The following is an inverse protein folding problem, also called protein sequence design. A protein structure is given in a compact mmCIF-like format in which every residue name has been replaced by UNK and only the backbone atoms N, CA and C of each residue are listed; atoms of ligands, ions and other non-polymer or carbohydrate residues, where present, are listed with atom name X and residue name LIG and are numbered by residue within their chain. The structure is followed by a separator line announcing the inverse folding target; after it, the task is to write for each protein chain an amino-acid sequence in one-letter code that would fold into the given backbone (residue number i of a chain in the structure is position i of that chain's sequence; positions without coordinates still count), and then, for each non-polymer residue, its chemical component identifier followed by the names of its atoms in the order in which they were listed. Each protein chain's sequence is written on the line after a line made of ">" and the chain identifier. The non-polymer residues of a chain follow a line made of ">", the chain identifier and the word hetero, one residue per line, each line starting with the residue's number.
data_IF_761073098762
#
_entry.id   IF_761073098762
#
_cell.length_a   1.000
_cell.length_b   1.000
_cell.length_c   1.000
_cell.angle_alpha   90.00
_cell.angle_beta   90.00
_cell.angle_gamma   90.00
#
_symmetry.space_group_name_H-M   'P 1'
#
loop_
_entity.id
_entity.type
_entity.pdbx_description
1 polymer ?
#
# COMPACT_ATOMS: atom_id res chain seq x y z
N UNK A 1 -38.90 19.73 -2.27
CA UNK A 1 -38.59 18.34 -1.26
C UNK A 1 -37.09 18.10 -1.80
N UNK A 2 -35.85 18.55 -0.64
CA UNK A 2 -34.51 19.04 -1.55
C UNK A 2 -33.71 17.57 -0.59
N UNK A 3 -33.74 16.75 -1.93
CA UNK A 3 -33.04 15.27 -1.58
C UNK A 3 -31.28 15.91 -1.28
N UNK A 4 -31.07 16.11 -0.21
CA UNK A 4 -29.61 16.32 0.22
C UNK A 4 -28.70 14.57 0.03
N UNK A 5 -28.36 14.72 -1.53
CA UNK A 5 -27.44 13.33 -1.94
C UNK A 5 -25.81 13.62 -1.66
N UNK A 6 -25.46 13.79 0.09
CA UNK A 6 -24.07 13.38 0.01
C UNK A 6 -23.30 12.39 -0.46
N UNK A 7 -22.36 12.57 -1.70
CA UNK A 7 -21.62 11.25 -1.85
C UNK A 7 -20.62 11.41 -0.89
N UNK A 8 -21.23 10.38 0.26
CA UNK A 8 -20.17 9.66 1.13
C UNK A 8 -18.96 8.95 0.43
N UNK A 9 -17.83 8.89 1.30
CA UNK A 9 -16.47 8.56 0.32
C UNK A 9 -15.61 8.96 -0.14
N UNK A 10 -15.65 10.27 -0.64
CA UNK A 10 -13.80 10.66 -1.45
C UNK A 10 -13.16 9.13 -1.02
N UNK A 11 -12.76 8.16 -1.98
CA UNK A 11 -12.14 7.40 -1.67
C UNK A 11 -10.83 8.32 -1.46
N UNK A 12 -10.26 8.22 -0.13
CA UNK A 12 -9.17 8.93 0.51
C UNK A 12 -7.59 8.96 -0.15
N UNK A 13 -7.47 10.08 -1.15
CA UNK A 13 -6.01 9.64 -1.17
C UNK A 13 -5.12 9.45 -0.37
N UNK A 14 -4.25 8.62 -0.13
CA UNK A 14 -3.98 7.87 1.01
C UNK A 14 -2.84 8.88 1.55
N UNK A 15 -3.01 9.62 2.59
CA UNK A 15 -3.06 10.58 3.47
C UNK A 15 -1.66 9.68 4.34
N UNK A 16 -0.28 9.76 2.77
CA UNK A 16 0.56 9.54 3.74
C UNK A 16 1.13 10.60 4.36
N UNK A 17 1.35 10.32 6.03
CA UNK A 17 2.07 11.14 6.52
C UNK A 17 3.86 11.20 6.45
N UNK A 18 4.12 10.03 6.60
CA UNK A 18 5.55 9.48 6.77
C UNK A 18 5.96 9.01 5.20
N UNK A 19 7.28 9.59 4.19
CA UNK A 19 7.51 8.64 3.59
C UNK A 19 7.67 7.12 3.48
N UNK A 20 7.26 6.35 2.84
CA UNK A 20 7.49 4.69 3.27
C UNK A 20 8.64 3.77 2.96
N UNK A 21 9.46 4.88 2.33
CA UNK A 21 11.03 4.36 2.07
C UNK A 21 12.03 4.79 2.75
N UNK A 22 12.33 6.38 3.06
CA UNK A 22 13.19 6.86 4.22
C UNK A 22 12.18 6.90 5.56
N UNK A 23 11.12 7.11 5.78
CA UNK A 23 10.19 7.17 7.17
C UNK A 23 10.73 8.67 7.47
N UNK A 24 10.63 9.90 6.66
CA UNK A 24 11.03 11.02 6.97
C UNK A 24 9.62 11.91 7.18
N UNK A 25 8.87 12.55 7.43
CA UNK A 25 7.66 13.24 7.74
C UNK A 25 7.28 14.43 6.17
N UNK A 26 6.39 13.82 5.64
CA UNK A 26 6.05 14.64 4.66
C UNK A 26 5.19 15.74 4.96
N UNK A 27 4.64 15.96 5.92
CA UNK A 27 4.37 17.11 6.26
C UNK A 27 5.22 18.63 6.74
N UNK A 28 6.87 17.80 6.72
CA UNK A 28 7.52 18.95 7.25
C UNK A 28 8.41 19.43 5.94
N UNK A 29 8.31 18.71 4.34
CA UNK A 29 8.37 18.80 3.32
C UNK A 29 7.90 19.91 2.72
N UNK A 30 6.71 20.49 2.91
CA UNK A 30 6.23 21.36 2.60
C UNK A 30 5.04 21.20 1.68
N UNK A 31 4.43 21.75 0.72
CA UNK A 31 3.28 21.32 -0.46
C UNK A 31 3.39 19.94 -1.19
N UNK A 32 2.12 19.44 -1.75
CA UNK A 32 1.20 18.58 -1.86
C UNK A 32 2.63 17.97 -3.02
N UNK A 33 2.66 18.85 -3.71
CA UNK A 33 3.73 18.62 -4.88
C UNK A 33 5.10 18.52 -4.20
N UNK A 34 5.45 19.06 -3.36
CA UNK A 34 6.90 18.46 -2.83
C UNK A 34 6.95 17.29 -2.20
N UNK A 35 6.25 16.72 -1.21
CA UNK A 35 5.64 15.40 -0.77
C UNK A 35 5.70 14.64 -2.06
N UNK A 36 4.89 14.62 -2.54
CA UNK A 36 4.55 13.76 -4.03
C UNK A 36 6.07 13.63 -4.93
N UNK A 37 6.53 14.62 -5.37
CA UNK A 37 8.03 14.75 -5.79
C UNK A 37 9.29 13.54 -5.33
N UNK A 38 9.39 14.22 -3.33
CA UNK A 38 9.83 13.16 -2.60
C UNK A 38 9.72 11.95 -3.01
N UNK A 39 8.34 11.35 -2.51
CA UNK A 39 8.16 10.31 -2.08
C UNK A 39 8.48 8.94 -4.46
N UNK A 40 7.94 10.23 -4.99
CA UNK A 40 9.00 9.67 -6.05
C UNK A 40 9.99 9.27 -6.35
N UNK A 41 10.72 9.82 -5.86
CA UNK A 41 12.45 10.03 -5.99
C UNK A 41 12.91 9.27 -4.98
N UNK A 42 12.56 9.15 -3.85
CA UNK A 42 12.65 8.04 -2.88
C UNK A 42 12.16 6.38 -3.85
N UNK A 43 11.11 6.27 -4.27
CA UNK A 43 10.51 5.24 -5.06
C UNK A 43 11.54 4.12 -6.12
N UNK A 44 12.28 5.64 -6.79
CA UNK A 44 13.36 5.59 -7.49
C UNK A 44 14.31 4.82 -7.75
N UNK A 45 14.76 5.55 -6.43
CA UNK A 45 16.04 5.13 -5.81
C UNK A 45 17.33 6.13 -5.91
N UNK A 46 17.19 7.31 -5.68
CA UNK A 46 17.56 8.86 -6.13
C UNK A 46 18.04 8.54 -4.37
N UNK A 47 19.33 9.12 -4.76
CA UNK A 47 20.61 9.50 -3.77
C UNK A 47 20.74 8.61 -2.32
N UNK A 48 21.65 7.82 -1.77
CA UNK A 48 21.22 7.19 -0.66
C UNK A 48 20.94 6.87 -0.04
N UNK A 49 19.41 6.16 -0.37
CA UNK A 49 18.56 4.93 0.78
C UNK A 49 19.57 3.84 0.27
N UNK A 50 19.70 3.65 1.65
CA UNK A 50 19.54 1.88 2.15
C UNK A 50 18.60 1.33 1.33
N UNK A 51 19.09 0.01 0.54
CA UNK A 51 18.16 -0.65 -0.17
C UNK A 51 16.82 -1.04 1.06
N UNK A 52 15.39 -0.47 0.21
CA UNK A 52 14.07 0.02 0.66
C UNK A 52 14.50 -1.66 1.38
N UNK A 53 14.11 -1.72 2.78
CA UNK A 53 13.64 -2.87 3.67
C UNK A 53 12.35 -2.45 3.57
N UNK A 54 11.45 -2.22 1.79
CA UNK A 54 10.39 -2.20 1.48
C UNK A 54 9.28 -3.23 2.41
N UNK A 55 9.11 -2.03 3.38
CA UNK A 55 7.79 -3.25 4.25
C UNK A 55 7.03 -3.34 3.64
N UNK A 56 7.02 -4.62 3.22
CA UNK A 56 5.90 -5.18 1.95
C UNK A 56 5.04 -5.49 3.39
N UNK A 57 3.77 -4.82 3.29
CA UNK A 57 2.21 -5.23 3.98
C UNK A 57 2.50 -6.97 3.63
N UNK A 58 2.88 -7.95 3.99
CA UNK A 58 3.07 -9.23 4.17
C UNK A 58 1.57 -9.46 4.74
N UNK A 59 0.97 -9.19 4.23
CA UNK A 59 -0.26 -9.75 4.36
C UNK A 59 -0.29 -11.43 4.12
N UNK A 60 -0.54 -11.71 5.50
CA UNK A 60 -0.54 -13.35 5.55
C UNK A 60 -1.87 -13.85 5.28
N UNK A 61 -2.27 -14.70 4.74
CA UNK A 61 -3.86 -15.11 4.63
C UNK A 61 -4.07 -15.45 6.62
N UNK A 62 -5.28 -14.89 7.16
CA UNK A 62 -5.61 -15.80 8.26
C UNK A 62 -6.14 -16.90 7.98
N UNK A 63 -6.24 -18.13 9.15
CA UNK A 63 -7.12 -19.44 8.46
C UNK A 63 -8.55 -19.24 8.60
N UNK A 64 -9.20 -17.95 9.08
CA UNK A 64 -10.38 -18.04 8.55
C UNK A 64 -10.82 -17.37 7.25
N UNK A 65 -9.70 -17.04 5.92
CA UNK A 65 -9.88 -16.46 4.78
C UNK A 65 -10.89 -17.63 4.40
N UNK A 66 -11.68 -16.80 3.24
CA UNK A 66 -12.61 -18.21 2.46
C UNK A 66 -12.28 -17.96 1.07
N UNK A 67 -10.84 -17.58 0.92
CA UNK A 67 -9.88 -17.81 0.05
C UNK A 67 -9.00 -19.33 0.11
N UNK A 68 -9.23 -20.23 1.11
CA UNK A 68 -8.24 -20.92 1.87
C UNK A 68 -8.74 -21.98 1.07
N UNK A 69 -8.13 -22.84 -0.17
CA UNK A 69 -8.62 -23.97 -0.48
C UNK A 69 -9.01 -23.13 -1.91
N UNK A 70 -9.05 -22.61 -2.14
CA UNK A 70 -9.25 -21.98 -3.83
C UNK A 70 -8.22 -21.62 -4.38
N UNK A 71 -7.95 -22.15 -5.76
CA UNK A 71 -6.61 -22.11 -6.63
C UNK A 71 -7.06 -20.83 -7.26
N UNK A 72 -5.51 -20.03 -7.43
CA UNK A 72 -5.35 -19.12 -8.12
C UNK A 72 -5.39 -19.74 -9.50
N UNK A 73 -6.33 -18.49 -10.27
CA UNK A 73 -6.31 -18.97 -12.02
C UNK A 73 -4.87 -18.57 -12.94
N UNK A 74 -4.04 -17.72 -12.35
CA UNK A 74 -2.68 -17.65 -12.86
C UNK A 74 -1.68 -18.57 -12.77
N UNK A 75 -1.59 -18.95 -11.16
CA UNK A 75 -0.94 -19.90 -11.33
C UNK A 75 -0.77 -21.00 -10.67
N UNK A 76 -2.22 -21.52 -11.11
CA UNK A 76 -3.00 -22.44 -10.11
C UNK A 76 -2.46 -23.53 -8.83
N UNK A 77 -1.92 -22.52 -7.97
CA UNK A 77 -1.32 -22.97 -6.81
C UNK A 77 -2.74 -22.36 -5.49
N UNK A 78 -3.06 -23.63 -4.78
CA UNK A 78 -3.77 -23.46 -3.54
C UNK A 78 -3.52 -22.39 -2.78
N UNK A 79 -4.54 -21.66 -2.35
CA UNK A 79 -4.16 -20.87 -1.05
C UNK A 79 -3.97 -21.43 0.13
N UNK A 80 -2.89 -21.29 0.86
CA UNK A 80 -2.82 -21.87 2.63
C UNK A 80 -2.47 -21.05 3.60
N UNK A 81 -2.88 -21.63 4.45
CA UNK A 81 -2.78 -20.61 5.77
C UNK A 81 -1.72 -20.12 5.96
N UNK A 82 -1.05 -18.69 6.48
CA UNK A 82 -0.07 -18.31 6.71
C UNK A 82 1.11 -17.85 5.87
N UNK A 83 0.46 -17.71 4.45
CA UNK A 83 0.92 -17.77 3.30
C UNK A 83 1.04 -16.65 2.86
N UNK A 84 2.21 -15.63 2.49
CA UNK A 84 2.60 -13.99 1.76
C UNK A 84 1.45 -14.26 0.48
N UNK A 85 0.67 -13.60 0.61
CA UNK A 85 -0.51 -13.08 -0.96
C UNK A 85 0.42 -13.12 -2.37
N UNK A 86 1.68 -12.59 -2.15
CA UNK A 86 2.72 -11.62 -2.54
C UNK A 86 3.46 -13.00 -3.94
N UNK A 87 2.84 -14.45 -3.08
CA UNK A 87 3.40 -15.85 -3.59
C UNK A 87 2.00 -16.22 -3.70
N UNK A 88 2.03 -16.27 -5.22
CA UNK A 88 1.52 -17.68 -5.67
C UNK A 88 2.76 -18.59 -5.09
#
# INVERSE_FOLDING_TARGET
>A
MSGSGTPSARVGRLTLRRCPVCSQNLEELGDSSVQEAHVKLCLEGGAGASPPTAKYLVYRLPAESALIGVECAYCFARFITNRPLTLC
#
